data_IF_348921143396
#
_entry.id   IF_348921143396
#
_cell.length_a   1.000
_cell.length_b   1.000
_cell.length_c   1.000
_cell.angle_alpha   90.00
_cell.angle_beta   90.00
_cell.angle_gamma   90.00
#
_symmetry.space_group_name_H-M   'P 1'
#
loop_
_entity.id
_entity.type
_entity.pdbx_description
1 polymer ?
#
# COMPACT_ATOMS: atom_id res chain seq x y z
N UNK A 1 -41.29 27.61 23.44
CA UNK A 1 -41.50 25.85 23.78
C UNK A 1 -41.21 25.12 22.86
N UNK A 2 -40.75 24.10 22.51
CA UNK A 2 -40.85 22.55 21.75
C UNK A 2 -40.17 22.65 20.46
N UNK A 3 -38.76 23.40 20.41
CA UNK A 3 -38.03 22.88 19.38
C UNK A 3 -36.85 21.66 19.27
N UNK A 4 -38.14 20.68 19.61
CA UNK A 4 -37.95 19.23 20.14
C UNK A 4 -37.94 18.30 18.81
N UNK A 5 -36.79 17.85 18.26
CA UNK A 5 -36.71 16.68 17.56
C UNK A 5 -37.98 16.46 16.72
N UNK A 6 -37.86 17.44 15.37
CA UNK A 6 -38.78 17.15 13.99
C UNK A 6 -38.60 15.93 13.51
N UNK A 7 -39.35 14.89 13.82
CA UNK A 7 -39.06 13.55 13.36
C UNK A 7 -39.04 13.62 11.96
N UNK A 8 -37.95 13.22 10.70
CA UNK A 8 -38.23 13.03 9.61
C UNK A 8 -38.50 11.49 9.05
N UNK A 9 -39.63 11.65 8.36
CA UNK A 9 -40.17 10.43 7.69
C UNK A 9 -39.21 9.52 6.78
N UNK A 10 -38.35 8.45 6.76
CA UNK A 10 -38.04 7.86 5.60
C UNK A 10 -38.72 7.62 4.05
N UNK A 11 -39.95 7.35 4.59
CA UNK A 11 -41.00 6.90 3.42
C UNK A 11 -41.19 8.22 2.52
N UNK A 12 -41.36 9.42 2.53
CA UNK A 12 -41.64 10.34 1.92
C UNK A 12 -40.49 11.00 2.01
N UNK A 13 -39.38 10.98 2.97
CA UNK A 13 -39.05 12.44 3.37
C UNK A 13 -39.59 13.34 4.06
N UNK A 14 -40.99 13.47 4.16
CA UNK A 14 -42.01 14.57 5.11
C UNK A 14 -41.30 14.60 6.66
N UNK A 15 -41.16 15.44 7.11
CA UNK A 15 -41.03 15.79 8.53
C UNK A 15 -42.05 16.29 9.37
N UNK A 16 -42.11 15.47 10.60
CA UNK A 16 -43.13 15.51 11.89
C UNK A 16 -44.03 14.32 11.93
N UNK A 17 -43.19 13.16 11.53
CA UNK A 17 -44.09 11.98 11.95
C UNK A 17 -43.20 10.82 11.60
N UNK A 18 -43.67 9.64 12.54
CA UNK A 18 -43.02 8.62 12.44
C UNK A 18 -43.47 7.68 10.63
N UNK A 19 -42.20 6.83 10.30
CA UNK A 19 -42.19 5.98 9.08
C UNK A 19 -43.63 5.05 8.81
N UNK A 20 -43.83 5.05 10.46
CA UNK A 20 -44.98 3.74 10.10
C UNK A 20 -46.21 4.49 10.56
N UNK A 21 -46.32 5.92 10.86
CA UNK A 21 -47.51 6.70 10.49
C UNK A 21 -47.65 7.32 9.14
N UNK A 22 -46.95 7.08 8.36
CA UNK A 22 -46.92 7.88 7.05
C UNK A 22 -47.84 7.11 6.69
N UNK A 23 -48.73 7.99 6.07
CA UNK A 23 -50.12 7.72 4.92
C UNK A 23 -49.64 7.82 3.25
N UNK A 24 -48.52 8.50 3.08
CA UNK A 24 -48.23 8.42 1.83
C UNK A 24 -47.61 7.01 1.52
N UNK A 25 -48.11 6.24 0.49
CA UNK A 25 -47.71 5.02 0.08
C UNK A 25 -46.17 4.60 0.13
N UNK A 26 -45.85 4.07 0.71
CA UNK A 26 -44.05 3.55 0.57
C UNK A 26 -43.54 3.98 -0.76
N UNK A 27 -42.62 4.76 -1.39
CA UNK A 27 -42.00 3.83 -2.14
C UNK A 27 -42.04 2.78 -2.50
N UNK A 28 -42.43 2.29 -3.54
CA UNK A 28 -42.47 1.02 -4.37
C UNK A 28 -41.24 0.76 -5.02
N UNK A 29 -39.47 0.65 -4.35
CA UNK A 29 -38.68 0.28 -5.12
C UNK A 29 -38.78 -0.72 -6.43
N UNK A 30 -39.20 -0.06 -7.66
CA UNK A 30 -39.64 -0.62 -8.97
C UNK A 30 -38.50 -1.17 -9.63
N UNK A 31 -38.51 -1.81 -9.99
CA UNK A 31 -37.35 -2.69 -11.08
C UNK A 31 -35.88 -1.51 -11.48
N UNK A 32 -36.18 -0.75 -11.61
CA UNK A 32 -35.50 0.61 -12.53
C UNK A 32 -34.86 0.68 -11.45
N UNK A 33 -35.26 1.22 -10.02
CA UNK A 33 -34.58 1.87 -8.80
C UNK A 33 -33.83 0.11 -7.87
N UNK A 34 -33.91 -0.74 -8.25
CA UNK A 34 -33.68 -1.26 -7.77
C UNK A 34 -32.20 -1.86 -8.60
N UNK A 35 -32.73 -2.01 -9.75
CA UNK A 35 -30.95 -2.12 -10.28
C UNK A 35 -30.39 -1.03 -10.75
N UNK A 36 -30.40 -0.04 -10.43
CA UNK A 36 -29.69 0.88 -10.59
C UNK A 36 -29.18 1.10 -9.04
N UNK A 37 -29.66 0.52 -7.46
CA UNK A 37 -28.53 0.16 -6.68
C UNK A 37 -27.92 -0.56 -6.37
N UNK A 38 -28.34 -1.62 -7.68
CA UNK A 38 -27.17 -2.68 -7.75
C UNK A 38 -25.83 -2.00 -7.99
N UNK A 39 -26.14 -1.57 -9.15
CA UNK A 39 -25.14 -1.06 -10.22
C UNK A 39 -24.12 -0.28 -9.06
N UNK A 40 -24.94 0.66 -8.16
CA UNK A 40 -24.03 1.70 -7.59
C UNK A 40 -22.98 0.89 -6.44
N UNK A 41 -24.12 -0.69 -6.08
CA UNK A 41 -23.38 -1.21 -4.96
C UNK A 41 -21.64 -2.24 -5.75
N UNK A 42 -22.36 -2.10 -6.73
CA UNK A 42 -20.89 -3.46 -7.55
C UNK A 42 -19.99 -2.18 -7.77
N UNK A 43 -19.99 -1.34 -8.46
CA UNK A 43 -19.02 0.16 -8.32
C UNK A 43 -18.42 0.52 -7.24
N UNK A 44 -19.19 0.60 -6.05
CA UNK A 44 -19.33 1.01 -4.97
C UNK A 44 -17.48 -0.22 -4.33
N UNK A 45 -18.13 -1.97 -4.15
CA UNK A 45 -17.21 -3.18 -4.04
C UNK A 45 -16.44 -3.13 -5.08
N UNK A 46 -16.07 -2.46 -6.33
CA UNK A 46 -14.89 -2.73 -7.07
C UNK A 46 -13.86 -1.63 -6.86
N UNK A 47 -14.64 -0.44 -6.27
CA UNK A 47 -13.34 0.55 -6.04
C UNK A 47 -12.99 0.59 -4.42
N UNK A 48 -13.76 0.04 -3.58
CA UNK A 48 -12.62 -0.54 -2.50
C UNK A 48 -11.78 -1.99 -2.69
N UNK A 49 -12.32 -2.53 -3.41
CA UNK A 49 -11.08 -3.42 -4.12
C UNK A 49 -9.94 -2.87 -4.71
N UNK A 50 -10.21 -2.11 -5.54
CA UNK A 50 -8.76 -1.46 -6.50
C UNK A 50 -8.42 -0.53 -5.31
N UNK A 51 -8.79 0.07 -4.31
CA UNK A 51 -8.02 0.43 -3.23
C UNK A 51 -7.25 -0.02 -2.39
N UNK A 52 -7.73 -0.89 -2.09
CA UNK A 52 -6.97 -2.44 -1.67
C UNK A 52 -5.88 -2.78 -2.32
N UNK A 53 -6.24 -3.25 -3.07
CA UNK A 53 -4.61 -3.43 -3.91
C UNK A 53 -3.64 -2.43 -4.13
N UNK A 54 -4.20 -1.04 -4.71
CA UNK A 54 -3.23 -0.16 -3.97
C UNK A 54 -2.22 -0.02 -2.99
N UNK A 55 -3.09 -0.35 -2.00
CA UNK A 55 -2.45 -0.11 -1.05
C UNK A 55 -1.27 -1.30 -0.94
N UNK A 56 -1.86 -2.54 -0.94
CA UNK A 56 -0.59 -3.87 -1.11
C UNK A 56 0.48 -3.45 -2.07
N UNK A 57 0.38 -2.74 -3.51
CA UNK A 57 1.30 -2.77 -4.06
C UNK A 57 2.12 -1.17 -3.35
N UNK A 58 2.10 -0.40 -2.93
CA UNK A 58 2.17 0.73 -2.48
C UNK A 58 3.47 -0.71 -1.08
N UNK A 59 3.02 -0.95 -0.53
CA UNK A 59 3.53 -1.64 0.94
C UNK A 59 4.95 -2.47 0.41
N UNK A 60 4.41 -3.61 -0.77
CA UNK A 60 5.73 -4.09 -1.92
C UNK A 60 6.25 -2.99 -2.19
N UNK A 61 5.85 -1.81 -2.71
CA UNK A 61 7.05 -0.88 -3.62
C UNK A 61 7.66 -0.41 -2.00
N UNK A 62 7.26 -0.67 -1.08
CA UNK A 62 8.31 0.24 0.03
C UNK A 62 9.35 -0.98 0.35
N UNK A 63 8.94 -1.58 0.46
CA UNK A 63 9.74 -3.69 1.09
C UNK A 63 10.54 -3.32 -0.30
N UNK A 64 10.51 -3.17 -1.72
CA UNK A 64 11.26 -3.36 -2.61
C UNK A 64 12.29 -2.63 -2.35
N UNK A 65 12.20 -0.83 -1.60
CA UNK A 65 13.31 0.14 -1.82
C UNK A 65 14.11 -0.48 -0.44
N UNK A 66 13.55 -1.25 0.55
CA UNK A 66 14.50 -1.14 1.64
C UNK A 66 15.71 -2.61 0.76
N UNK A 67 14.96 -3.10 0.12
CA UNK A 67 15.96 -4.40 0.06
C UNK A 67 16.88 -4.12 -1.00
N UNK A 68 16.31 -3.14 -1.87
CA UNK A 68 17.48 -2.34 -2.69
C UNK A 68 18.63 -1.42 -1.95
N UNK A 69 18.67 -1.02 -0.99
CA UNK A 69 19.32 -0.62 0.08
C UNK A 69 20.29 -1.18 0.38
N UNK A 70 20.05 -2.51 1.25
CA UNK A 70 20.63 -3.32 1.43
C UNK A 70 21.48 -4.31 0.56
N UNK A 71 20.82 -4.29 -0.37
CA UNK A 71 21.70 -4.74 -1.54
C UNK A 71 22.79 -3.93 -1.71
N UNK A 72 22.88 -2.51 -1.89
CA UNK A 72 23.38 -1.91 -2.37
C UNK A 72 24.71 -1.46 -1.05
N UNK A 73 24.58 -1.77 0.04
CA UNK A 73 24.89 -1.88 0.94
C UNK A 73 26.23 -2.95 1.30
N UNK A 74 25.73 -4.14 0.67
CA UNK A 74 26.28 -5.21 0.82
C UNK A 74 27.23 -5.29 -0.40
N UNK A 75 27.04 -4.70 -1.21
CA UNK A 75 28.24 -4.70 -2.74
C UNK A 75 28.89 -3.65 -1.87
N UNK A 76 28.99 -2.69 -0.99
CA UNK A 76 30.19 -1.71 -0.83
C UNK A 76 30.99 -2.11 0.06
N UNK A 77 30.00 -2.86 1.06
CA UNK A 77 31.22 -3.78 1.85
C UNK A 77 32.16 -4.72 1.58
N UNK A 78 31.70 -5.27 0.25
CA UNK A 78 31.79 -6.50 -0.07
C UNK A 78 33.26 -5.78 -1.21
N UNK A 79 33.06 -4.95 -1.68
CA UNK A 79 34.16 -4.07 -2.01
C UNK A 79 35.13 -3.60 -1.51
N UNK A 80 34.62 -2.87 -0.52
CA UNK A 80 35.95 -2.27 0.53
C UNK A 80 37.02 -3.47 1.32
N UNK A 81 36.09 -4.87 1.18
CA UNK A 81 36.67 -6.31 2.14
C UNK A 81 37.72 -6.32 0.45
N UNK A 82 37.24 -6.47 -0.08
CA UNK A 82 38.40 -6.95 -1.09
C UNK A 82 39.50 -6.08 -1.74
N UNK A 83 38.95 -4.40 -1.02
CA UNK A 83 40.17 -3.38 -1.56
C UNK A 83 41.51 -4.08 -0.13
N UNK A 84 40.57 -3.73 1.22
CA UNK A 84 42.01 -3.98 2.20
C UNK A 84 42.11 -5.51 1.77
N UNK A 85 42.07 -6.66 1.38
CA UNK A 85 43.02 -7.74 1.01
C UNK A 85 43.80 -7.29 0.25
N UNK A 86 43.46 -6.87 -1.15
CA UNK A 86 43.97 -6.22 -2.44
C UNK A 86 45.62 -5.51 -1.42
N UNK A 87 45.52 -4.81 -0.86
CA UNK A 87 46.51 -4.21 -0.07
C UNK A 87 47.56 -4.64 0.92
N UNK A 88 47.04 -6.14 1.17
CA UNK A 88 47.70 -6.73 1.74
C UNK A 88 48.94 -7.62 1.18
N UNK A 89 48.67 -7.89 -0.12
CA UNK A 89 48.92 -8.89 -1.11
C UNK A 89 49.93 -7.93 -1.95
N UNK A 90 50.42 -6.62 -1.92
CA UNK A 90 51.01 -6.10 -2.57
C UNK A 90 52.28 -5.24 -1.91
N UNK A 91 52.49 -5.64 -0.86
CA UNK A 91 52.94 -5.21 0.24
C UNK A 91 53.91 -6.46 0.68
N UNK A 92 53.63 -7.77 0.17
CA UNK A 92 54.74 -9.05 0.17
C UNK A 92 55.14 -8.98 -1.35
N UNK A 93 56.43 -8.33 -1.36
CA UNK A 93 57.12 -8.01 -2.41
C UNK A 93 57.75 -9.76 -2.32
N UNK A 94 58.00 -10.29 -3.56
CA UNK A 94 58.71 -11.73 -3.22
C UNK A 94 60.30 -11.33 -3.29
N UNK A 95 60.51 -11.81 -2.53
CA UNK A 95 61.83 -11.17 -1.69
C UNK A 95 62.69 -12.47 -3.08
N UNK A 96 63.66 -11.48 -3.27
CA UNK A 96 64.72 -12.03 -4.49
C UNK A 96 65.74 -12.51 -4.03
N UNK A 97 66.06 -13.72 -3.44
CA UNK A 97 67.00 -14.07 -2.93
C UNK A 97 68.04 -14.29 -3.85
N UNK A 98 68.63 -13.18 -4.39
CA UNK A 98 69.88 -12.97 -4.77
C UNK A 98 70.76 -13.34 -4.45
N UNK A 99 71.47 -14.66 -4.19
CA UNK A 99 72.18 -15.62 -3.34
C UNK A 99 73.16 -15.39 -4.93
N UNK A 100 73.94 -14.34 -5.42
CA UNK A 100 74.91 -14.50 -5.73
C UNK A 100 76.03 -15.04 -5.44
N UNK A 101 76.84 -16.23 -5.69
CA UNK A 101 77.85 -17.06 -5.27
C UNK A 101 79.25 -17.36 -6.45
N UNK A 102 79.96 -16.79 -7.32
CA UNK A 102 80.62 -16.87 -7.51
C UNK A 102 81.58 -17.68 -6.83
N UNK A 103 81.98 -19.15 -7.17
CA UNK A 103 83.16 -19.59 -8.00
C UNK A 103 82.66 -20.53 -8.74
#
# INVERSE_FOLDING_TARGET
GQNGNQIRCYNCRGIGHYARNCTVRPKRRDAAYLQTQLLIAQKEEAGIQLQAEEYDLMAAAADLDEIKEVNANCILMANMQQASTLGTQTDSAPVYNTDGSTE
#
